data_IF_067218555398
#
_entry.id   IF_067218555398
#
_cell.length_a   1.000
_cell.length_b   1.000
_cell.length_c   1.000
_cell.angle_alpha   90.00
_cell.angle_beta   90.00
_cell.angle_gamma   90.00
#
_symmetry.space_group_name_H-M   'P 1'
#
loop_
_entity.id
_entity.type
_entity.pdbx_description
1 polymer ?
#
# COMPACT_ATOMS: atom_id res chain seq x y z
N UNK A 1 -39.72 20.15 42.45
CA UNK A 1 -39.06 19.25 43.38
C UNK A 1 -38.07 18.97 42.30
N UNK A 2 -36.50 18.96 42.60
CA UNK A 2 -35.73 18.29 41.71
C UNK A 2 -35.36 17.29 42.82
N UNK A 3 -35.31 15.94 42.33
CA UNK A 3 -34.56 14.83 43.22
C UNK A 3 -33.08 14.86 42.78
N UNK A 4 -32.10 14.98 43.98
CA UNK A 4 -30.56 14.49 43.66
C UNK A 4 -30.28 12.99 43.97
N UNK A 5 -30.28 13.42 42.26
CA UNK A 5 -29.17 11.51 42.00
C UNK A 5 -27.86 11.69 42.47
N UNK A 6 -27.58 11.34 43.39
CA UNK A 6 -26.29 10.99 44.40
C UNK A 6 -25.61 9.67 42.72
N UNK A 7 -24.87 9.65 41.93
CA UNK A 7 -25.12 8.18 40.94
C UNK A 7 -23.28 7.98 41.36
N UNK A 8 -23.40 7.29 43.01
CA UNK A 8 -22.21 6.63 42.99
C UNK A 8 -21.38 5.80 42.09
N UNK A 9 -20.73 6.16 41.51
CA UNK A 9 -20.20 5.18 40.26
C UNK A 9 -18.42 4.48 40.71
N UNK A 10 -18.86 2.91 40.78
CA UNK A 10 -17.61 2.49 42.10
C UNK A 10 -16.73 2.77 41.16
N UNK A 11 -15.67 3.17 41.90
CA UNK A 11 -14.09 2.98 41.20
C UNK A 11 -13.80 1.79 40.88
N UNK A 12 -13.82 1.55 39.57
CA UNK A 12 -12.94 -0.01 39.41
C UNK A 12 -11.53 0.58 38.57
N UNK A 13 -10.70 -0.47 39.52
CA UNK A 13 -8.88 -0.24 39.25
C UNK A 13 -8.90 -0.30 38.04
N UNK A 14 -8.10 0.70 37.64
CA UNK A 14 -7.94 1.24 36.25
C UNK A 14 -7.10 0.58 35.72
N UNK A 15 -6.40 -0.90 36.45
CA UNK A 15 -5.30 -1.31 35.83
C UNK A 15 -5.73 -3.17 35.43
N UNK A 16 -6.32 -3.20 34.09
CA UNK A 16 -6.09 -4.12 33.42
C UNK A 16 -6.76 -4.70 32.20
N UNK A 17 -6.84 -3.60 31.26
CA UNK A 17 -7.13 -3.72 30.18
C UNK A 17 -6.37 -4.45 29.41
N UNK A 18 -6.42 -5.45 28.47
CA UNK A 18 -5.74 -5.77 27.62
C UNK A 18 -5.31 -4.56 26.80
N UNK A 19 -4.24 -4.24 26.87
CA UNK A 19 -4.21 -3.49 25.85
C UNK A 19 -4.23 -3.51 24.40
N UNK A 20 -5.05 -3.00 23.11
CA UNK A 20 -4.92 -3.47 22.22
C UNK A 20 -3.52 -3.98 21.37
N UNK A 21 -3.55 -5.17 21.49
CA UNK A 21 -2.76 -5.78 20.64
C UNK A 21 -2.72 -5.46 19.18
N UNK A 22 -2.17 -4.29 19.01
CA UNK A 22 -2.39 -3.34 17.72
C UNK A 22 -1.15 -2.81 17.02
N UNK A 23 -0.09 -3.93 17.00
CA UNK A 23 0.93 -3.59 15.91
C UNK A 23 0.58 -4.73 14.83
N UNK A 24 0.23 -3.77 13.71
CA UNK A 24 -0.35 -4.30 12.37
C UNK A 24 0.79 -4.12 11.98
N UNK A 25 1.27 -5.13 11.41
CA UNK A 25 2.88 -5.57 10.58
C UNK A 25 2.95 -4.32 9.61
N UNK A 26 3.09 -3.30 9.87
CA UNK A 26 3.43 -2.61 8.90
C UNK A 26 5.29 -2.93 8.20
N UNK A 27 5.09 -4.04 7.18
CA UNK A 27 6.15 -4.36 5.94
C UNK A 27 7.39 -3.30 6.43
N UNK A 28 8.35 -3.56 6.84
CA UNK A 28 9.89 -3.02 7.10
C UNK A 28 9.80 -2.91 5.38
N UNK A 29 10.33 -1.39 5.22
CA UNK A 29 10.69 -0.90 4.11
C UNK A 29 11.57 -1.43 3.24
N UNK A 30 12.60 -1.82 3.68
CA UNK A 30 13.28 -2.84 2.91
C UNK A 30 12.56 -4.36 2.53
N UNK A 31 11.82 -4.84 2.94
CA UNK A 31 10.61 -6.25 2.80
C UNK A 31 10.20 -5.87 1.62
N UNK A 32 9.36 -4.70 2.41
CA UNK A 32 7.86 -4.62 1.05
C UNK A 32 8.92 -4.27 -0.32
N UNK A 33 10.38 -3.24 -0.71
CA UNK A 33 10.98 -2.72 -1.48
C UNK A 33 11.11 -3.98 -2.54
N UNK A 34 11.90 -5.32 -1.60
CA UNK A 34 12.24 -6.51 -2.22
C UNK A 34 11.20 -7.39 -3.14
N UNK A 35 9.51 -7.24 -1.70
CA UNK A 35 9.03 -8.09 -2.91
C UNK A 35 8.18 -7.59 -4.16
N UNK A 36 7.94 -5.88 -3.99
CA UNK A 36 8.06 -5.02 -5.00
C UNK A 36 8.80 -5.26 -6.45
N UNK A 37 10.18 -5.22 -6.21
CA UNK A 37 10.91 -5.64 -7.18
C UNK A 37 10.64 -7.08 -7.89
N UNK A 38 10.60 -7.99 -7.33
CA UNK A 38 10.10 -9.12 -7.35
C UNK A 38 9.28 -9.19 -8.26
N UNK A 39 7.84 -8.56 -7.66
CA UNK A 39 6.40 -8.56 -9.02
C UNK A 39 6.48 -7.53 -9.49
N UNK A 40 7.82 -6.86 -9.85
CA UNK A 40 7.84 -6.15 -11.09
C UNK A 40 8.63 -6.72 -12.30
N UNK A 41 9.59 -7.67 -12.03
CA UNK A 41 10.21 -8.12 -12.28
C UNK A 41 9.40 -9.32 -12.98
N UNK A 42 8.45 -10.29 -12.26
CA UNK A 42 7.50 -10.98 -12.78
C UNK A 42 6.72 -10.54 -13.74
N UNK A 43 5.95 -9.08 -14.46
CA UNK A 43 5.14 -8.55 -14.85
C UNK A 43 5.75 -8.05 -16.12
N UNK A 44 6.97 -7.19 -16.10
CA UNK A 44 8.13 -6.92 -16.98
C UNK A 44 8.47 -7.92 -17.73
N UNK A 45 8.69 -9.43 -17.14
CA UNK A 45 8.87 -10.72 -17.67
C UNK A 45 7.70 -11.15 -18.94
N UNK A 46 6.33 -11.13 -18.07
CA UNK A 46 5.34 -11.45 -19.20
C UNK A 46 5.46 -9.76 -20.65
N UNK A 47 5.80 -8.96 -21.04
CA UNK A 47 5.51 -8.01 -21.51
C UNK A 47 4.24 -7.24 -21.85
N UNK A 48 3.43 -7.97 -20.32
CA UNK A 48 2.32 -6.80 -20.01
C UNK A 48 2.64 -5.74 -20.02
N UNK A 49 1.75 -4.66 -20.56
CA UNK A 49 1.20 -3.37 -19.54
C UNK A 49 0.59 -3.67 -18.31
N UNK A 50 1.67 -2.77 -17.31
CA UNK A 50 0.74 -2.91 -16.15
C UNK A 50 1.17 -1.57 -15.38
N UNK A 51 0.33 -1.62 -14.10
CA UNK A 51 0.41 -0.01 -13.30
C UNK A 51 0.54 -0.69 -11.63
N UNK A 52 0.87 0.37 -10.65
CA UNK A 52 1.07 0.19 -9.47
C UNK A 52 -0.02 -0.97 -8.74
N UNK A 53 -1.85 -0.86 -9.13
CA UNK A 53 -2.29 -1.27 -8.58
C UNK A 53 -2.69 -2.76 -8.90
N UNK A 54 -1.68 -3.18 -10.08
CA UNK A 54 -1.49 -4.63 -10.70
C UNK A 54 -0.84 -5.67 -9.70
N UNK A 55 0.23 -4.74 -9.16
CA UNK A 55 0.82 -5.34 -8.23
C UNK A 55 0.88 -5.48 -6.95
N UNK A 56 -0.18 -4.89 -6.41
CA UNK A 56 -1.35 -5.02 -5.27
C UNK A 56 -2.37 -6.01 -5.35
N UNK A 57 -3.15 -6.18 -6.59
CA UNK A 57 -4.08 -7.22 -7.22
C UNK A 57 -3.20 -8.17 -6.85
N UNK A 58 -2.14 -8.40 -7.03
CA UNK A 58 -0.83 -10.13 -7.12
C UNK A 58 -0.71 -10.20 -5.35
N UNK A 59 -1.29 -9.32 -4.83
CA UNK A 59 -0.64 -9.67 -3.38
C UNK A 59 0.45 -8.91 -2.98
N UNK A 60 0.92 -8.04 -3.55
CA UNK A 60 2.20 -7.29 -2.65
C UNK A 60 1.16 -5.99 -2.19
N UNK A 61 1.86 -6.17 -0.93
CA UNK A 61 1.34 -4.73 0.21
C UNK A 61 1.60 -3.15 -0.41
N UNK A 62 0.52 -2.85 -0.04
CA UNK A 62 0.70 -1.10 -0.15
C UNK A 62 2.33 -0.80 0.75
N UNK A 63 2.91 -0.08 -0.15
CA UNK A 63 3.56 0.99 0.82
C UNK A 63 3.40 1.76 1.85
N UNK A 64 4.50 1.61 3.05
CA UNK A 64 4.14 2.55 4.04
C UNK A 64 3.81 4.29 3.73
N UNK A 65 4.21 4.34 2.21
CA UNK A 65 3.74 5.92 1.78
C UNK A 65 3.89 5.31 -0.03
N UNK A 66 2.72 6.16 -0.58
CA UNK A 66 2.12 6.14 -2.02
C UNK A 66 3.55 6.54 -2.87
N UNK A 67 4.37 7.60 -2.49
CA UNK A 67 5.65 8.04 -3.00
C UNK A 67 6.80 7.32 -3.47
N UNK A 68 6.76 5.73 -2.55
CA UNK A 68 7.39 4.69 -2.72
C UNK A 68 7.04 3.96 -4.28
N UNK A 69 5.78 3.82 -4.66
CA UNK A 69 5.95 3.45 -5.99
C UNK A 69 6.70 4.23 -6.94
N UNK A 70 6.68 5.69 -6.58
CA UNK A 70 7.14 6.71 -8.11
C UNK A 70 8.40 6.12 -7.44
N UNK A 71 9.40 6.49 -6.94
CA UNK A 71 10.66 5.77 -6.08
C UNK A 71 11.00 4.67 -7.07
N UNK A 72 10.31 3.54 -6.65
CA UNK A 72 10.75 2.32 -7.35
C UNK A 72 10.42 2.04 -8.67
N UNK A 73 9.54 2.46 -9.33
CA UNK A 73 9.37 2.48 -10.59
C UNK A 73 10.53 3.34 -11.21
N UNK A 74 10.65 4.36 -10.80
CA UNK A 74 11.85 5.38 -11.58
C UNK A 74 13.24 4.85 -11.42
N UNK A 75 13.76 3.73 -10.30
CA UNK A 75 14.46 2.97 -10.08
C UNK A 75 14.79 1.93 -11.22
N UNK A 76 13.81 1.13 -11.39
CA UNK A 76 13.44 0.36 -12.32
C UNK A 76 13.97 0.10 -13.59
N UNK A 77 13.27 1.73 -13.85
CA UNK A 77 13.36 2.41 -15.20
C UNK A 77 14.68 2.70 -15.88
N UNK A 78 15.17 3.56 -14.69
CA UNK A 78 17.02 3.54 -14.84
C UNK A 78 17.80 2.39 -14.85
N UNK A 79 17.21 0.96 -14.08
CA UNK A 79 18.17 -0.01 -14.88
C UNK A 79 17.41 -1.07 -16.23
N UNK A 80 16.85 0.12 -16.71
CA UNK A 80 16.40 -0.46 -18.28
C UNK A 80 15.39 -1.65 -17.97
N UNK A 81 14.77 -1.97 -16.59
CA UNK A 81 13.80 -3.34 -16.62
C UNK A 81 12.70 -2.53 -17.21
N UNK A 82 12.00 -1.64 -16.87
CA UNK A 82 10.55 -1.06 -17.38
C UNK A 82 10.53 0.14 -18.34
N UNK A 83 9.77 0.50 -18.89
CA UNK A 83 9.47 1.84 -19.70
C UNK A 83 8.46 2.11 -19.28
N UNK A 84 8.09 3.72 -19.38
CA UNK A 84 6.47 4.50 -19.21
C UNK A 84 6.24 4.12 -20.21
N UNK A 85 4.79 3.64 -20.61
CA UNK A 85 4.30 3.62 -21.78
C UNK A 85 2.96 4.40 -22.08
N UNK A 86 2.42 5.01 -20.88
CA UNK A 86 1.43 6.45 -20.90
C UNK A 86 0.96 6.13 -19.66
N UNK A 87 -0.13 6.77 -19.41
CA UNK A 87 -0.99 7.20 -18.64
C UNK A 87 -2.48 6.72 -18.47
N UNK A 88 -3.03 5.74 -18.09
CA UNK A 88 -4.16 5.52 -18.12
C UNK A 88 -5.42 5.47 -16.66
N UNK A 89 -6.45 5.40 -16.65
CA UNK A 89 -7.30 5.11 -15.84
C UNK A 89 -7.09 4.28 -14.35
N UNK A 90 -6.79 4.47 -13.16
CA UNK A 90 -6.60 3.93 -12.16
C UNK A 90 -7.75 2.82 -12.35
N UNK A 91 -7.45 1.78 -11.95
CA UNK A 91 -8.50 0.62 -11.89
C UNK A 91 -8.62 0.26 -10.15
N UNK A 92 -8.60 1.37 -9.29
CA UNK A 92 -8.69 1.24 -8.05
C UNK A 92 -10.37 1.93 -7.78
N UNK A 93 -10.92 1.75 -7.08
CA UNK A 93 -12.46 1.60 -6.69
C UNK A 93 -13.08 2.85 -5.89
N UNK A 94 -12.16 3.47 -6.03
CA UNK A 94 -12.44 4.76 -5.11
C UNK A 94 -12.88 5.95 -6.12
N UNK A 95 -13.86 6.96 -5.60
CA UNK A 95 -14.88 8.18 -6.85
C UNK A 95 -13.83 8.93 -7.06
N UNK A 96 -12.50 9.10 -7.26
CA UNK A 96 -11.10 9.55 -8.01
C UNK A 96 -10.52 8.94 -8.88
N UNK A 97 -11.16 8.93 -10.36
CA UNK A 97 -10.33 8.17 -11.37
C UNK A 97 -8.78 9.04 -11.65
N UNK A 98 -7.83 8.83 -10.45
CA UNK A 98 -6.97 9.42 -10.69
C UNK A 98 -6.21 8.46 -12.14
N UNK A 99 -5.14 9.37 -12.68
CA UNK A 99 -4.61 9.07 -13.73
C UNK A 99 -3.50 7.84 -13.64
N UNK A 100 -3.00 6.94 -13.51
CA UNK A 100 -1.85 6.02 -12.99
C UNK A 100 -1.05 5.84 -14.34
N UNK A 101 0.35 6.15 -14.17
CA UNK A 101 1.50 5.57 -14.65
C UNK A 101 1.47 4.17 -15.54
N UNK A 102 0.91 3.76 -16.45
CA UNK A 102 1.55 2.60 -16.85
C UNK A 102 2.79 2.12 -17.42
N UNK A 103 3.12 1.12 -17.20
CA UNK A 103 4.56 0.86 -17.39
C UNK A 103 4.42 -0.97 -18.70
N UNK A 104 5.75 -1.04 -18.90
CA UNK A 104 5.91 -2.11 -19.46
C UNK A 104 7.78 -2.64 -19.35
N UNK A 105 7.50 -3.88 -19.33
CA UNK A 105 8.88 -4.97 -19.36
C UNK A 105 9.88 -4.31 -20.61
N UNK A 106 11.07 -4.06 -20.36
CA UNK A 106 11.67 -4.02 -21.78
C UNK A 106 12.34 -5.47 -22.04
N UNK A 107 11.23 -5.89 -23.24
CA UNK A 107 11.71 -7.49 -23.81
C UNK A 107 13.40 -7.10 -24.35
N UNK A 108 14.22 -7.84 -23.45
CA UNK A 108 16.01 -7.90 -24.35
C UNK A 108 15.39 -8.48 -25.39
#
# INVERSE_FOLDING_TARGET
MKRPIHSTIPTLPLFDLPQPEETGDVPDREEWWNQAVAGVRELAATGMAFQAYDLVRRGIPEPPSDSQWGALFAALARQRLIVPVGYGPSPRPTTRSSAARIWRGVQR
#
